data_IF_778852917333
#
_entry.id   IF_778852917333
#
_cell.length_a   1.000
_cell.length_b   1.000
_cell.length_c   1.000
_cell.angle_alpha   90.00
_cell.angle_beta   90.00
_cell.angle_gamma   90.00
#
_symmetry.space_group_name_H-M   'P 1'
#
loop_
_entity.id
_entity.type
_entity.pdbx_description
1 polymer ?
#
# COMPACT_ATOMS: atom_id res chain seq x y z
N UNK A 1 -19.22 48.26 -18.35
CA UNK A 1 -17.64 48.75 -18.12
C UNK A 1 -17.15 47.42 -17.87
N UNK A 2 -16.16 47.11 -18.72
CA UNK A 2 -15.26 45.72 -18.59
C UNK A 2 -15.99 44.80 -17.81
N UNK A 3 -16.65 43.50 -18.32
CA UNK A 3 -16.29 41.97 -18.22
C UNK A 3 -14.94 41.67 -19.15
N UNK A 4 -13.89 41.32 -18.58
CA UNK A 4 -12.85 40.93 -18.78
C UNK A 4 -12.79 39.06 -19.06
N UNK A 5 -13.15 39.14 -20.63
CA UNK A 5 -12.70 37.66 -21.02
C UNK A 5 -11.44 37.26 -21.57
N UNK A 6 -11.04 36.55 -20.26
CA UNK A 6 -9.72 35.75 -20.45
C UNK A 6 -9.93 34.57 -21.15
N UNK A 7 -9.98 34.86 -22.73
CA UNK A 7 -9.78 34.37 -23.70
C UNK A 7 -8.10 33.60 -23.48
N UNK A 8 -8.05 32.17 -23.30
CA UNK A 8 -7.20 31.29 -22.86
C UNK A 8 -5.89 31.28 -24.69
N UNK A 9 -5.40 31.79 -24.55
CA UNK A 9 -4.43 31.65 -25.61
C UNK A 9 -4.06 29.97 -25.82
N UNK A 10 -3.40 29.27 -27.05
CA UNK A 10 -2.87 28.10 -26.96
C UNK A 10 -1.89 28.45 -26.73
N UNK A 11 -1.03 27.80 -25.98
CA UNK A 11 0.68 27.97 -26.05
C UNK A 11 1.20 26.82 -27.02
N UNK A 12 2.28 27.66 -27.67
CA UNK A 12 2.80 26.94 -28.18
C UNK A 12 3.63 25.84 -27.98
N UNK A 13 2.96 24.52 -28.02
CA UNK A 13 3.54 23.09 -27.26
C UNK A 13 5.09 23.05 -28.19
N UNK A 14 5.81 23.24 -27.07
CA UNK A 14 7.61 22.37 -27.71
C UNK A 14 7.14 21.42 -27.74
N UNK A 15 8.28 21.05 -28.51
CA UNK A 15 8.23 19.73 -29.36
C UNK A 15 8.86 18.03 -28.22
N UNK A 16 9.32 19.38 -27.26
CA UNK A 16 10.19 18.12 -25.88
C UNK A 16 8.89 18.30 -25.21
N UNK A 17 7.89 18.99 -25.43
CA UNK A 17 6.51 18.45 -24.46
C UNK A 17 5.81 17.23 -25.24
N UNK A 18 5.45 16.99 -26.22
CA UNK A 18 5.27 15.56 -27.06
C UNK A 18 6.13 14.16 -26.70
N UNK A 19 5.97 14.09 -25.76
CA UNK A 19 6.74 12.71 -25.02
C UNK A 19 6.42 11.36 -26.59
N UNK A 20 7.73 10.82 -26.72
CA UNK A 20 8.28 9.85 -27.36
C UNK A 20 7.92 8.44 -27.43
N UNK A 21 7.56 7.52 -28.63
CA UNK A 21 7.60 6.01 -28.19
C UNK A 21 8.89 5.38 -27.40
N UNK A 22 9.41 5.68 -27.17
CA UNK A 22 10.90 5.46 -26.28
C UNK A 22 10.52 5.81 -24.23
N UNK A 23 10.02 7.16 -23.63
CA UNK A 23 10.18 7.47 -22.79
C UNK A 23 9.13 7.98 -22.12
N UNK A 24 7.94 7.38 -23.26
CA UNK A 24 6.03 7.88 -22.41
C UNK A 24 5.18 7.15 -22.88
N UNK A 25 4.47 6.30 -22.28
CA UNK A 25 3.28 6.02 -22.04
C UNK A 25 2.35 6.51 -22.15
N UNK A 26 1.38 6.75 -23.34
CA UNK A 26 0.12 7.49 -22.83
C UNK A 26 -1.34 6.61 -22.83
N UNK A 27 -1.77 6.94 -21.64
CA UNK A 27 -3.08 6.88 -21.47
C UNK A 27 -4.35 7.57 -21.32
N UNK A 28 -5.58 7.06 -21.56
CA UNK A 28 -6.76 8.09 -21.83
C UNK A 28 -7.57 7.57 -20.80
N UNK A 29 -8.78 8.69 -20.24
CA UNK A 29 -9.93 8.32 -19.64
C UNK A 29 -10.99 9.26 -19.99
N UNK A 30 -11.73 8.59 -20.69
CA UNK A 30 -13.19 9.17 -21.65
C UNK A 30 -14.23 8.79 -21.48
N UNK A 31 -14.85 9.54 -20.29
CA UNK A 31 -16.13 9.02 -19.88
C UNK A 31 -17.30 9.80 -19.84
N UNK A 32 -18.10 9.50 -19.84
CA UNK A 32 -19.39 10.62 -19.93
C UNK A 32 -20.66 9.61 -19.19
N UNK A 33 -21.10 10.71 -18.28
CA UNK A 33 -22.34 10.03 -17.05
C UNK A 33 -23.50 10.57 -17.64
N UNK A 34 -24.62 9.27 -17.50
CA UNK A 34 -26.08 9.53 -18.11
C UNK A 34 -26.95 9.14 -17.61
N UNK A 35 -28.04 9.62 -17.54
CA UNK A 35 -29.10 8.90 -16.96
C UNK A 35 -29.71 7.42 -17.56
N UNK A 36 -29.52 6.75 -16.55
CA UNK A 36 -30.22 5.29 -16.97
C UNK A 36 -31.46 5.46 -17.03
N UNK A 37 -32.24 5.49 -18.60
CA UNK A 37 -33.49 5.30 -18.98
C UNK A 37 -34.53 4.04 -18.51
N UNK A 38 -33.51 3.08 -17.88
CA UNK A 38 -34.29 1.69 -17.07
C UNK A 38 -34.33 1.57 -15.94
N UNK A 39 -33.52 2.80 -15.00
CA UNK A 39 -34.01 2.57 -13.79
C UNK A 39 -35.28 2.67 -13.56
N UNK A 40 -35.72 1.87 -12.11
CA UNK A 40 -37.27 2.33 -11.27
C UNK A 40 -37.21 3.47 -10.82
N UNK A 41 -39.12 3.77 -10.78
CA UNK A 41 -39.35 5.07 -10.29
C UNK A 41 -38.80 5.41 -8.85
N UNK A 42 -38.66 4.30 -8.39
CA UNK A 42 -38.98 4.50 -7.22
C UNK A 42 -37.12 4.18 -6.11
N UNK A 43 -36.68 3.70 -7.22
CA UNK A 43 -34.95 3.76 -6.74
C UNK A 43 -34.03 4.77 -6.45
N UNK A 44 -33.60 5.01 -5.50
CA UNK A 44 -32.95 6.04 -4.77
C UNK A 44 -31.35 5.86 -5.08
N UNK A 45 -31.10 4.80 -5.58
CA UNK A 45 -29.48 4.80 -5.40
C UNK A 45 -28.75 4.56 -6.86
N UNK A 46 -27.85 5.84 -6.35
CA UNK A 46 -26.93 5.91 -7.79
C UNK A 46 -27.00 5.39 -8.76
N UNK A 47 -26.45 4.17 -8.55
CA UNK A 47 -26.20 3.22 -9.16
C UNK A 47 -27.27 3.00 -10.00
N UNK A 48 -28.13 2.21 -9.91
CA UNK A 48 -29.41 2.46 -10.35
C UNK A 48 -29.69 3.73 -11.27
N UNK A 49 -29.92 4.49 -11.09
CA UNK A 49 -30.12 5.89 -11.95
C UNK A 49 -29.48 6.48 -12.82
N UNK A 50 -27.80 6.11 -12.71
CA UNK A 50 -27.13 6.80 -13.25
C UNK A 50 -25.84 5.92 -13.80
N UNK A 51 -25.74 5.86 -15.23
CA UNK A 51 -24.75 4.70 -15.94
C UNK A 51 -23.63 6.05 -15.59
N UNK A 52 -22.30 4.77 -15.20
CA UNK A 52 -20.73 5.83 -15.37
C UNK A 52 -21.08 6.66 -14.37
N UNK A 53 -21.59 6.81 -13.17
CA UNK A 53 -21.32 7.88 -12.29
C UNK A 53 -20.23 7.48 -11.46
N UNK A 54 -19.74 6.28 -11.52
CA UNK A 54 -18.55 6.03 -10.45
C UNK A 54 -17.28 5.52 -11.60
N UNK A 55 -16.09 6.77 -11.53
CA UNK A 55 -15.41 6.56 -12.67
C UNK A 55 -14.56 5.62 -11.65
N UNK A 56 -13.55 4.58 -12.41
CA UNK A 56 -12.14 3.79 -11.45
C UNK A 56 -11.27 3.80 -12.41
N UNK A 57 -10.62 3.44 -12.10
CA UNK A 57 -9.25 3.41 -12.54
C UNK A 57 -9.10 1.98 -13.96
N UNK A 58 -9.84 1.03 -13.89
CA UNK A 58 -10.29 0.39 -14.67
C UNK A 58 -10.50 1.01 -15.98
N UNK A 59 -11.19 2.16 -16.69
CA UNK A 59 -11.94 2.74 -17.18
C UNK A 59 -10.11 3.45 -18.38
N UNK A 60 -9.58 3.41 -17.45
CA UNK A 60 -7.98 4.20 -17.93
C UNK A 60 -7.25 2.94 -18.85
N UNK A 61 -7.66 3.54 -20.22
CA UNK A 61 -7.10 2.60 -21.68
C UNK A 61 -5.76 3.15 -21.84
N UNK A 62 -4.97 2.35 -22.43
CA UNK A 62 -3.79 2.54 -22.93
C UNK A 62 -3.96 2.88 -24.61
N UNK A 63 -3.40 4.05 -24.58
CA UNK A 63 -2.79 4.04 -26.17
C UNK A 63 -1.89 3.96 -26.64
N UNK A 64 -1.08 3.37 -27.81
CA UNK A 64 0.08 2.75 -28.30
C UNK A 64 0.43 4.35 -29.11
N UNK A 65 1.40 4.50 -29.14
CA UNK A 65 2.33 5.18 -29.81
C UNK A 65 3.51 4.52 -30.21
N UNK A 66 3.29 5.13 -31.61
CA UNK A 66 4.66 4.53 -33.08
C UNK A 66 4.34 2.78 -32.91
N UNK A 67 5.48 2.12 -32.47
CA UNK A 67 5.75 0.66 -32.45
C UNK A 67 5.63 -0.17 -31.26
N UNK A 68 5.00 0.78 -30.18
CA UNK A 68 4.64 -0.06 -28.53
C UNK A 68 3.39 -0.77 -28.49
N UNK A 69 2.45 -0.99 -29.66
CA UNK A 69 2.07 -1.97 -29.58
C UNK A 69 2.51 -3.58 -30.18
N UNK A 70 3.61 -3.32 -30.49
CA UNK A 70 4.03 -5.11 -31.15
C UNK A 70 5.31 -5.27 -29.84
N UNK A 71 5.64 -3.86 -29.41
CA UNK A 71 6.75 -3.78 -28.68
C UNK A 71 6.08 -5.19 -27.14
N UNK A 72 4.79 -4.47 -26.44
CA UNK A 72 3.85 -4.59 -25.52
C UNK A 72 3.20 -6.17 -26.15
N UNK A 73 2.87 -6.59 -26.80
CA UNK A 73 2.29 -7.33 -27.00
C UNK A 73 1.92 -8.25 -26.25
N UNK A 74 2.73 -8.80 -25.64
CA UNK A 74 2.81 -9.97 -24.09
C UNK A 74 2.85 -9.09 -23.11
N UNK A 75 2.26 -7.97 -23.20
CA UNK A 75 2.48 -7.03 -21.84
C UNK A 75 1.55 -6.32 -21.96
N UNK A 76 0.14 -6.25 -20.78
CA UNK A 76 -1.09 -5.36 -20.35
C UNK A 76 -0.61 -4.43 -19.77
N UNK A 77 -0.72 -3.12 -20.87
CA UNK A 77 -0.14 -1.84 -19.78
C UNK A 77 -1.14 -1.33 -19.36
N UNK A 78 -1.55 -1.52 -17.91
CA UNK A 78 -2.73 -0.72 -17.40
C UNK A 78 -2.52 -0.61 -16.40
N UNK A 79 -3.20 0.04 -15.28
CA UNK A 79 -3.41 0.29 -13.44
C UNK A 79 -3.33 -1.19 -12.96
N UNK A 80 -2.27 -1.04 -12.01
CA UNK A 80 -2.22 -1.90 -11.32
C UNK A 80 -3.99 -2.57 -10.56
N UNK A 81 -4.31 -1.59 -9.56
CA UNK A 81 -5.68 -1.98 -9.03
C UNK A 81 -6.12 -1.20 -9.95
N UNK A 82 -8.07 -2.18 -10.22
CA UNK A 82 -8.79 -1.83 -11.19
C UNK A 82 -10.14 -1.07 -10.93
N UNK A 83 -9.73 -1.16 -9.04
CA UNK A 83 -11.12 -0.77 -8.38
C UNK A 83 -10.51 1.24 -7.40
N UNK A 84 -9.67 1.56 -7.78
CA UNK A 84 -9.60 2.79 -7.26
C UNK A 84 -10.38 4.00 -8.18
N UNK A 85 -11.01 4.31 -6.98
CA UNK A 85 -12.12 5.00 -7.51
C UNK A 85 -11.93 6.95 -7.85
N UNK A 86 -11.53 7.21 -8.81
CA UNK A 86 -10.56 9.15 -9.38
C UNK A 86 -11.74 9.67 -9.19
N UNK A 87 -13.28 9.74 -9.73
CA UNK A 87 -14.48 10.52 -9.48
C UNK A 87 -15.79 10.11 -9.39
N UNK A 88 -16.70 11.16 -8.60
CA UNK A 88 -17.85 10.37 -9.21
C UNK A 88 -18.23 11.79 -9.76
N UNK A 89 -19.32 11.55 -10.90
CA UNK A 89 -20.09 12.29 -11.94
C UNK A 89 -21.44 12.42 -11.63
N UNK A 90 -22.43 13.47 -12.04
CA UNK A 90 -23.63 13.42 -12.43
C UNK A 90 -24.07 13.59 -14.03
N UNK A 91 -25.55 13.37 -14.32
CA UNK A 91 -25.63 13.47 -15.68
C UNK A 91 -24.94 14.36 -16.43
N UNK A 92 -24.85 14.58 -17.70
CA UNK A 92 -24.48 15.80 -18.37
C UNK A 92 -22.97 15.79 -18.12
N UNK A 93 -21.59 15.78 -16.99
CA UNK A 93 -20.33 15.81 -16.58
C UNK A 93 -19.92 14.39 -17.47
N UNK A 94 -18.81 15.13 -18.50
CA UNK A 94 -17.74 14.18 -18.75
C UNK A 94 -16.33 14.77 -18.76
N UNK A 95 -15.49 13.66 -18.61
CA UNK A 95 -14.07 13.34 -18.14
C UNK A 95 -13.50 12.89 -19.70
N UNK A 96 -12.58 13.90 -20.27
CA UNK A 96 -11.66 13.72 -21.14
C UNK A 96 -10.34 14.17 -20.95
N UNK A 97 -9.20 12.77 -20.67
CA UNK A 97 -7.89 13.33 -19.78
C UNK A 97 -7.39 12.38 -20.95
N UNK A 98 -6.18 13.08 -20.95
CA UNK A 98 -4.93 12.64 -21.84
C UNK A 98 -4.04 12.17 -20.21
N UNK A 99 -2.92 10.87 -20.28
CA UNK A 99 -2.21 10.92 -19.47
C UNK A 99 -0.95 10.65 -19.92
N UNK A 100 0.57 11.27 -19.76
CA UNK A 100 1.76 11.01 -20.05
C UNK A 100 2.15 10.60 -18.95
N UNK A 101 2.72 8.79 -18.60
CA UNK A 101 3.30 8.39 -17.40
C UNK A 101 4.95 8.10 -18.52
N UNK A 102 5.95 8.98 -17.68
CA UNK A 102 7.25 8.88 -17.69
C UNK A 102 8.01 8.05 -16.85
N UNK A 103 8.96 7.98 -17.01
CA UNK A 103 9.65 7.16 -16.14
C UNK A 103 10.56 8.56 -14.86
N UNK A 104 10.57 8.11 -13.67
CA UNK A 104 11.50 8.90 -12.50
C UNK A 104 11.65 8.38 -11.38
N UNK A 105 12.38 8.95 -10.27
CA UNK A 105 12.52 8.35 -8.96
C UNK A 105 11.68 8.60 -7.98
N UNK A 106 11.78 7.99 -6.76
CA UNK A 106 10.98 8.12 -5.65
C UNK A 106 11.45 9.46 -4.87
N UNK A 107 12.49 10.24 -5.08
CA UNK A 107 13.55 10.74 -4.62
C UNK A 107 12.96 12.13 -5.16
N UNK A 108 12.66 12.31 -6.65
CA UNK A 108 11.57 13.39 -7.06
C UNK A 108 10.21 13.85 -6.67
N UNK A 109 9.39 12.12 -6.39
CA UNK A 109 8.17 12.59 -6.27
C UNK A 109 7.75 11.12 -5.55
N UNK A 110 6.85 11.10 -4.22
CA UNK A 110 6.58 9.86 -3.83
C UNK A 110 5.43 8.82 -4.87
N UNK A 111 5.29 9.81 -6.02
CA UNK A 111 4.27 8.87 -6.47
C UNK A 111 4.89 7.76 -7.45
N UNK A 112 6.41 7.72 -7.61
CA UNK A 112 7.32 7.32 -8.20
C UNK A 112 7.93 5.77 -7.39
N UNK A 113 7.81 6.01 -5.54
CA UNK A 113 8.10 4.71 -5.06
C UNK A 113 7.42 3.98 -5.27
N UNK A 114 8.16 2.82 -5.90
CA UNK A 114 7.83 1.45 -6.91
C UNK A 114 7.27 0.41 -5.19
N UNK A 115 7.83 0.92 -4.15
CA UNK A 115 7.07 0.36 -2.76
C UNK A 115 5.68 0.86 -1.65
N UNK A 116 5.01 0.12 -1.45
CA UNK A 116 4.51 0.76 -0.49
C UNK A 116 4.99 0.88 0.97
N UNK A 117 5.63 0.46 1.73
CA UNK A 117 6.87 0.73 2.84
C UNK A 117 7.79 -0.72 2.97
N UNK A 118 9.32 -0.14 2.61
CA UNK A 118 10.31 -0.66 3.13
C UNK A 118 11.14 -0.85 4.15
N UNK A 119 11.00 -1.52 5.04
CA UNK A 119 11.78 -1.70 6.35
C UNK A 119 12.25 -2.62 6.64
N UNK A 120 12.99 -2.29 7.59
CA UNK A 120 13.91 -3.24 8.07
C UNK A 120 14.12 -3.28 10.06
N UNK A 121 14.04 -4.30 10.74
CA UNK A 121 13.89 -4.54 12.15
C UNK A 121 15.62 -5.24 12.29
N UNK A 122 16.19 -5.39 13.95
CA UNK A 122 17.28 -6.31 13.80
C UNK A 122 16.23 -7.21 14.78
N UNK A 123 17.23 -8.94 14.83
CA UNK A 123 16.55 -9.59 15.18
C UNK A 123 16.50 -9.40 16.90
N UNK A 124 15.14 -10.08 17.15
CA UNK A 124 15.28 -9.55 18.70
C UNK A 124 16.10 -10.60 19.49
N UNK A 125 16.71 -10.36 20.66
CA UNK A 125 17.44 -11.83 21.20
C UNK A 125 17.48 -11.47 22.72
N UNK A 126 16.51 -12.48 23.50
CA UNK A 126 15.86 -12.88 24.49
C UNK A 126 16.43 -13.50 25.24
N UNK A 127 17.12 -13.38 26.27
CA UNK A 127 17.93 -14.65 27.07
C UNK A 127 17.25 -14.91 28.74
N UNK A 128 17.19 -15.54 29.17
CA UNK A 128 17.07 -15.59 30.19
C UNK A 128 17.93 -16.06 31.32
N UNK A 129 18.07 -15.48 31.95
CA UNK A 129 19.76 -14.98 33.08
C UNK A 129 19.38 -16.33 34.23
N UNK A 130 17.69 -16.74 34.33
CA UNK A 130 17.77 -17.72 35.29
C UNK A 130 16.09 -18.64 35.12
N UNK A 131 16.04 -19.59 35.38
CA UNK A 131 15.02 -20.51 35.50
C UNK A 131 13.68 -19.95 35.80
N UNK A 132 13.15 -19.84 34.62
CA UNK A 132 11.32 -18.76 35.20
C UNK A 132 10.55 -20.22 35.18
N UNK A 133 9.68 -20.60 36.62
CA UNK A 133 9.20 -21.54 36.79
C UNK A 133 7.47 -21.08 36.88
N UNK A 134 6.61 -22.15 36.94
CA UNK A 134 5.45 -22.34 37.70
C UNK A 134 4.61 -20.76 37.37
N UNK A 135 3.76 -20.33 37.74
CA UNK A 135 3.05 -19.01 37.78
C UNK A 135 4.10 -17.91 37.20
N UNK A 136 5.47 -17.78 37.24
CA UNK A 136 6.19 -16.46 37.01
C UNK A 136 6.27 -16.64 35.43
N UNK A 137 6.41 -18.35 35.08
CA UNK A 137 6.65 -18.34 33.99
C UNK A 137 5.06 -18.03 32.72
N UNK A 138 4.16 -18.52 32.93
CA UNK A 138 2.41 -17.88 32.87
C UNK A 138 2.80 -16.86 32.55
N UNK A 139 3.00 -15.60 33.46
CA UNK A 139 3.13 -14.51 33.67
C UNK A 139 4.37 -14.03 32.49
N UNK A 140 5.24 -14.39 32.36
CA UNK A 140 6.74 -14.12 31.39
C UNK A 140 5.95 -14.45 29.58
N UNK A 141 5.05 -15.68 30.00
CA UNK A 141 4.37 -15.59 28.36
C UNK A 141 3.55 -15.03 27.96
N UNK A 142 2.89 -14.13 28.62
CA UNK A 142 1.66 -13.06 28.56
C UNK A 142 2.76 -11.95 28.51
N UNK A 143 3.85 -11.32 28.40
CA UNK A 143 4.73 -10.48 28.49
C UNK A 143 4.81 -10.23 27.51
N UNK A 144 4.95 -11.13 26.31
CA UNK A 144 5.55 -11.20 24.80
C UNK A 144 4.73 -11.71 24.10
N UNK A 145 4.43 -11.51 22.62
CA UNK A 145 3.74 -11.99 21.50
C UNK A 145 3.75 -13.61 21.52
N UNK A 146 2.36 -13.88 21.03
CA UNK A 146 2.24 -15.30 21.19
C UNK A 146 3.64 -16.04 19.98
N UNK A 147 3.80 -17.21 20.50
CA UNK A 147 4.75 -17.94 20.19
C UNK A 147 6.51 -17.62 20.15
N UNK A 148 6.46 -15.94 20.66
CA UNK A 148 7.64 -16.01 21.69
C UNK A 148 8.50 -16.75 22.48
N UNK A 149 7.26 -16.99 23.62
CA UNK A 149 7.58 -17.85 24.98
C UNK A 149 6.87 -18.90 25.11
N UNK A 150 7.49 -20.04 25.09
CA UNK A 150 6.31 -21.22 25.51
C UNK A 150 7.11 -21.79 26.59
N UNK A 151 5.99 -22.80 27.23
CA UNK A 151 5.84 -23.44 28.60
C UNK A 151 6.60 -25.04 28.03
N UNK A 152 7.61 -25.91 28.79
CA UNK A 152 7.72 -26.93 28.89
C UNK A 152 7.65 -27.76 30.04
N UNK A 153 7.12 -28.43 30.18
CA UNK A 153 7.36 -29.51 31.74
C UNK A 153 8.76 -30.08 30.94
N UNK A 154 9.79 -29.86 32.14
CA UNK A 154 10.36 -30.51 32.71
C UNK A 154 10.37 -31.09 33.95
N UNK A 155 10.43 -32.58 34.15
CA UNK A 155 10.40 -33.28 35.19
C UNK A 155 9.36 -32.68 36.33
N UNK A 156 7.96 -32.59 36.07
CA UNK A 156 6.64 -32.25 36.28
C UNK A 156 6.99 -31.01 36.77
N UNK A 157 7.54 -30.03 36.22
CA UNK A 157 7.46 -28.29 36.51
C UNK A 157 7.42 -27.68 35.42
N UNK A 158 6.69 -26.67 35.04
CA UNK A 158 6.52 -25.92 34.24
C UNK A 158 7.62 -24.94 33.80
N UNK A 159 8.41 -25.04 32.91
CA UNK A 159 9.69 -24.06 32.52
C UNK A 159 9.52 -22.85 31.07
N UNK A 160 9.49 -21.37 31.60
CA UNK A 160 9.85 -20.88 30.41
C UNK A 160 10.99 -21.19 29.42
N UNK A 161 10.66 -21.21 28.23
CA UNK A 161 11.66 -21.22 26.71
C UNK A 161 11.60 -20.03 26.31
N UNK A 162 12.28 -19.84 25.47
CA UNK A 162 12.27 -18.68 24.54
C UNK A 162 12.39 -19.59 23.21
N UNK A 163 11.32 -19.79 22.30
CA UNK A 163 11.26 -20.95 21.07
C UNK A 163 11.44 -19.80 19.95
N UNK A 164 11.04 -18.54 19.51
CA UNK A 164 10.95 -18.00 18.16
C UNK A 164 10.93 -16.68 18.81
N UNK A 165 12.01 -15.81 19.03
CA UNK A 165 12.68 -14.61 19.06
C UNK A 165 12.25 -13.22 17.99
N UNK A 166 11.94 -14.10 16.94
CA UNK A 166 11.88 -13.44 15.81
C UNK A 166 10.25 -12.91 15.81
N UNK A 167 9.34 -13.28 16.62
CA UNK A 167 7.89 -13.21 16.39
C UNK A 167 8.01 -11.96 17.37
N UNK A 168 8.47 -11.61 18.23
CA UNK A 168 8.53 -10.44 19.30
C UNK A 168 8.68 -9.12 18.62
N UNK A 169 7.81 -8.51 18.92
CA UNK A 169 7.80 -6.88 18.41
C UNK A 169 7.87 -5.80 19.51
N UNK A 170 9.17 -6.41 21.02
CA UNK A 170 9.88 -6.06 21.46
C UNK A 170 8.97 -4.94 22.36
N UNK A 171 7.53 -5.05 23.45
CA UNK A 171 6.93 -4.25 23.91
C UNK A 171 7.64 -3.99 25.10
N UNK A 172 8.42 -4.62 25.78
CA UNK A 172 9.23 -4.45 26.78
C UNK A 172 8.61 -4.31 28.16
N UNK A 173 7.43 -4.64 27.54
CA UNK A 173 6.38 -5.20 29.04
C UNK A 173 6.79 -6.24 30.20
N UNK A 174 7.63 -6.58 29.76
CA UNK A 174 8.41 -7.69 30.82
C UNK A 174 9.32 -6.49 32.50
N UNK A 175 9.64 -5.42 31.63
CA UNK A 175 10.39 -4.50 32.65
C UNK A 175 9.53 -3.59 33.68
N UNK A 176 8.29 -4.01 33.17
CA UNK A 176 7.11 -3.33 34.49
C UNK A 176 7.00 -4.29 35.49
N UNK A 177 7.32 -5.62 35.41
CA UNK A 177 6.99 -6.56 36.79
C UNK A 177 8.88 -6.59 37.43
N UNK A 178 8.21 -5.86 38.39
CA UNK A 178 9.61 -6.37 39.07
C UNK A 178 10.77 -7.07 39.84
N UNK A 179 9.31 -8.24 39.79
CA UNK A 179 10.03 -9.92 39.93
C UNK A 179 9.99 -10.36 38.53
N UNK A 180 10.18 -9.97 37.12
CA UNK A 180 10.61 -10.43 35.64
C UNK A 180 11.82 -9.40 35.14
N UNK A 181 12.14 -8.30 35.83
CA UNK A 181 12.86 -7.35 35.13
C UNK A 181 14.38 -7.72 34.80
N UNK A 182 14.81 -8.41 36.21
CA UNK A 182 16.27 -8.69 36.06
C UNK A 182 16.34 -10.43 35.46
N UNK A 183 15.78 -11.03 35.27
CA UNK A 183 15.44 -12.26 35.38
C UNK A 183 15.81 -12.48 33.57
N UNK A 184 15.10 -11.30 32.66
CA UNK A 184 15.44 -11.47 31.44
C UNK A 184 16.38 -10.16 30.29
N UNK A 185 17.35 -10.69 29.70
CA UNK A 185 18.13 -9.56 28.98
C UNK A 185 17.61 -9.78 27.70
N UNK A 186 16.98 -8.22 27.25
CA UNK A 186 16.61 -7.68 26.08
C UNK A 186 17.32 -7.25 25.06
N UNK A 187 17.90 -7.95 24.21
CA UNK A 187 19.35 -7.00 23.36
C UNK A 187 18.21 -7.57 21.71
N UNK A 188 19.58 -7.21 21.23
CA UNK A 188 19.49 -7.26 19.51
C UNK A 188 20.49 -7.47 18.54
N UNK A 189 20.69 -8.28 18.18
CA UNK A 189 21.27 -9.09 17.10
C UNK A 189 21.76 -8.34 15.71
N UNK A 190 23.08 -7.65 16.39
CA UNK A 190 23.39 -6.42 15.36
C UNK A 190 23.27 -6.84 13.61
N UNK A 191 24.11 -7.56 13.31
CA UNK A 191 24.15 -7.83 12.28
C UNK A 191 23.32 -8.79 11.55
N UNK A 192 22.12 -8.83 11.72
CA UNK A 192 20.70 -9.95 11.52
C UNK A 192 19.65 -8.87 11.10
N UNK A 193 19.95 -8.55 9.89
CA UNK A 193 18.32 -7.68 9.64
C UNK A 193 17.26 -8.37 8.97
N UNK A 194 16.21 -7.91 9.58
CA UNK A 194 15.02 -8.91 8.86
C UNK A 194 14.51 -7.12 8.04
N UNK A 195 14.49 -7.37 6.78
CA UNK A 195 14.01 -6.65 5.86
C UNK A 195 12.28 -7.34 5.55
N UNK A 196 11.50 -6.07 5.18
CA UNK A 196 10.35 -6.22 4.62
C UNK A 196 10.17 -5.36 3.68
N UNK A 197 9.49 -5.70 2.55
CA UNK A 197 8.85 -4.80 1.57
C UNK A 197 7.78 -5.31 1.28
N UNK A 198 6.94 -4.01 0.90
CA UNK A 198 5.38 -4.36 0.49
C UNK A 198 5.38 -3.62 -0.73
N UNK A 199 4.67 -4.54 -1.60
CA UNK A 199 4.46 -4.03 -3.28
C UNK A 199 3.35 -3.21 -3.50
N UNK A 200 3.56 -1.77 -3.65
CA UNK A 200 2.56 -0.97 -3.84
C UNK A 200 1.46 -1.46 -4.98
#
# INVERSE_FOLDING_TARGET
TCFSSALYLPGEESAEEQGSEIDTIQLQLKIKCSRNPRATKDSSDPRELYLNHMVYSSDITWVPIGNQADVFADSVIRPVHNDILIAQLRPGQELDIIMHCVKGIGQDHAKFSPVATASYRLLPEITLLEPVEGEKAERLKRCFSRGVIDIKDVNGTNVAKVVNSRLDTCSREVIRHDDLKNVVKLARLRDHFICKSFRS
#
